data_IF_812944473373
#
_entry.id   IF_812944473373
#
_cell.length_a   1.000
_cell.length_b   1.000
_cell.length_c   1.000
_cell.angle_alpha   90.00
_cell.angle_beta   90.00
_cell.angle_gamma   90.00
#
_symmetry.space_group_name_H-M   'P 1'
#
loop_
_entity.id
_entity.type
_entity.pdbx_description
1 polymer ?
#
# COMPACT_ATOMS: atom_id res chain seq x y z
N UNK A 1 -2.06 -22.47 -3.51
CA UNK A 1 -1.97 -21.25 -3.37
C UNK A 1 -0.65 -20.65 -2.96
N UNK A 2 -0.36 -19.70 -3.59
CA UNK A 2 1.04 -18.98 -3.61
C UNK A 2 0.96 -17.74 -2.91
N UNK A 3 1.79 -17.65 -2.17
CA UNK A 3 2.13 -16.12 -1.91
C UNK A 3 3.73 -15.28 -2.29
N UNK A 4 3.46 -14.04 -2.16
CA UNK A 4 4.78 -13.15 -3.25
C UNK A 4 4.82 -11.92 -2.31
N UNK A 5 5.86 -11.88 -1.89
CA UNK A 5 6.74 -10.67 -1.36
C UNK A 5 6.99 -9.51 -2.33
N UNK A 6 6.07 -8.24 -2.45
CA UNK A 6 7.01 -6.98 -3.39
C UNK A 6 7.22 -6.17 -1.89
N UNK A 7 8.51 -5.18 -2.81
CA UNK A 7 8.92 -4.22 -1.59
C UNK A 7 8.59 -3.04 -2.12
N UNK A 8 7.28 -2.38 -1.94
CA UNK A 8 7.67 -0.73 -2.66
C UNK A 8 8.32 -0.07 -1.63
N UNK A 9 9.05 1.08 -1.87
CA UNK A 9 10.03 1.85 -1.66
C UNK A 9 9.39 3.84 -1.48
N UNK A 10 9.32 4.49 -0.39
CA UNK A 10 9.26 5.57 -0.33
C UNK A 10 10.75 6.30 -0.18
N UNK A 11 11.26 6.76 -1.29
CA UNK A 11 12.64 7.24 -0.95
C UNK A 11 12.70 8.30 0.27
N UNK A 12 13.85 8.47 0.47
CA UNK A 12 14.56 9.17 1.79
C UNK A 12 13.71 11.37 1.12
N UNK A 13 12.82 11.74 2.20
CA UNK A 13 12.40 13.29 1.73
C UNK A 13 10.63 13.32 0.80
N UNK A 14 10.35 11.99 0.36
CA UNK A 14 8.71 11.71 -0.17
C UNK A 14 8.28 10.89 0.61
N UNK A 15 7.15 11.17 0.25
CA UNK A 15 5.70 10.70 0.99
C UNK A 15 5.34 9.24 0.34
N UNK A 16 5.32 9.33 -1.40
CA UNK A 16 4.69 8.44 -2.12
C UNK A 16 5.91 7.31 -2.29
N UNK A 17 5.15 5.91 -2.10
CA UNK A 17 6.35 4.74 -3.11
C UNK A 17 5.94 4.68 -4.07
N UNK A 18 6.80 4.04 -4.83
CA UNK A 18 6.80 3.55 -6.44
C UNK A 18 5.16 2.04 -6.68
N UNK A 19 5.26 1.94 -7.50
CA UNK A 19 3.99 1.58 -7.58
C UNK A 19 4.59 -0.56 -7.50
N UNK A 20 3.22 -0.96 -7.07
CA UNK A 20 3.28 -2.38 -7.03
C UNK A 20 2.10 -2.55 -7.88
N UNK A 21 2.42 -4.24 -8.40
CA UNK A 21 1.87 -4.61 -9.32
C UNK A 21 0.63 -5.59 -8.85
N UNK A 22 -0.51 -5.71 -8.62
CA UNK A 22 -1.52 -6.15 -7.48
C UNK A 22 -2.16 -6.83 -8.46
N UNK A 23 -2.13 -6.48 -9.49
CA UNK A 23 -3.48 -7.39 -10.49
C UNK A 23 -3.14 -9.37 -10.76
N UNK A 24 -1.84 -9.47 -10.11
CA UNK A 24 -2.16 -11.10 -10.43
C UNK A 24 -2.73 -11.60 -8.98
N UNK A 25 -3.16 -11.41 -8.05
CA UNK A 25 -3.60 -11.57 -6.88
C UNK A 25 -3.84 -10.99 -6.02
N UNK A 26 -4.87 -10.83 -4.72
CA UNK A 26 -4.44 -10.12 -3.79
C UNK A 26 -3.59 -9.69 -2.32
N UNK A 27 -3.55 -8.42 -1.86
CA UNK A 27 -3.21 -7.86 -0.88
C UNK A 27 -3.50 -8.55 0.37
N UNK A 28 -2.69 -9.57 0.89
CA UNK A 28 -3.40 -10.02 1.74
C UNK A 28 -2.66 -9.52 3.25
N UNK A 29 -1.37 -8.94 3.38
CA UNK A 29 -0.66 -8.69 4.47
C UNK A 29 -0.10 -7.34 4.06
N UNK A 30 0.14 -6.04 4.61
CA UNK A 30 1.24 -5.03 4.69
C UNK A 30 2.25 -4.93 5.70
N UNK A 31 3.76 -5.35 5.57
CA UNK A 31 4.61 -4.94 6.71
C UNK A 31 5.20 -3.94 6.69
N UNK A 32 5.22 -3.23 7.98
CA UNK A 32 5.87 -1.77 7.59
C UNK A 32 7.34 -1.69 7.64
N UNK A 33 8.16 -1.25 7.60
CA UNK A 33 9.33 -0.85 8.32
C UNK A 33 10.03 -0.93 9.37
N UNK A 34 11.16 -1.00 9.47
CA UNK A 34 12.03 -1.53 11.11
C UNK A 34 11.69 0.49 11.65
N UNK A 35 11.94 1.44 10.50
CA UNK A 35 11.76 2.52 10.88
C UNK A 35 10.79 3.33 10.59
N UNK A 36 9.95 4.13 10.70
CA UNK A 36 8.56 4.97 10.25
C UNK A 36 8.80 6.30 11.05
N UNK A 37 8.68 7.53 9.99
CA UNK A 37 8.04 9.05 10.54
C UNK A 37 6.99 8.59 10.51
N UNK A 38 6.37 9.03 11.71
CA UNK A 38 5.09 8.77 12.27
C UNK A 38 3.88 9.44 11.33
N UNK A 39 3.06 8.94 10.68
CA UNK A 39 2.10 9.06 9.90
C UNK A 39 0.81 8.04 9.97
N UNK A 40 -0.48 7.98 9.10
CA UNK A 40 -1.56 7.16 9.05
C UNK A 40 -1.04 6.75 7.19
N UNK A 41 -0.87 5.84 6.90
CA UNK A 41 -0.86 5.30 5.40
C UNK A 41 -2.01 5.37 4.84
N UNK A 42 -2.51 6.34 3.27
CA UNK A 42 -3.50 6.03 2.36
C UNK A 42 -2.54 5.61 1.19
N UNK A 43 -3.49 5.42 -0.03
CA UNK A 43 -2.99 4.83 -1.02
C UNK A 43 -3.47 5.52 -2.70
N UNK A 44 -2.53 5.15 -3.18
CA UNK A 44 -3.01 5.65 -5.25
C UNK A 44 -3.37 4.31 -5.36
N UNK A 45 -4.52 4.20 -6.47
CA UNK A 45 -4.89 2.58 -7.42
C UNK A 45 -4.57 3.11 -8.65
N UNK A 46 -3.97 2.23 -9.68
CA UNK A 46 -4.37 2.25 -11.13
C UNK A 46 -5.07 0.98 -11.16
N UNK A 47 -5.70 1.02 -12.66
CA UNK A 47 -5.85 0.09 -13.69
C UNK A 47 -5.06 -0.37 -14.81
N UNK A 48 -4.19 0.10 -15.33
CA UNK A 48 -3.66 0.28 -15.80
C UNK A 48 -1.98 0.21 -15.87
N UNK A 49 -1.37 0.14 -14.63
CA UNK A 49 -0.05 1.37 -14.19
C UNK A 49 0.50 2.22 -14.07
N UNK A 50 -0.37 3.34 -15.18
CA UNK A 50 0.12 4.41 -15.55
C UNK A 50 -1.01 5.89 -15.22
N UNK A 51 -2.04 5.69 -15.20
CA UNK A 51 -2.66 6.51 -14.31
C UNK A 51 -3.26 6.40 -13.00
N UNK A 52 -3.03 6.94 -11.97
CA UNK A 52 -2.81 6.89 -10.42
C UNK A 52 -4.39 8.09 -10.31
N UNK A 53 -5.18 7.16 -9.30
CA UNK A 53 -6.31 8.19 -8.51
C UNK A 53 -5.70 7.94 -7.12
N UNK A 54 -6.32 8.48 -6.22
CA UNK A 54 -6.15 8.25 -4.78
C UNK A 54 -7.22 7.35 -3.80
N UNK A 55 -7.43 6.30 -3.43
CA UNK A 55 -7.97 5.86 -2.94
C UNK A 55 -9.26 6.17 -1.72
N UNK A 56 -10.59 5.98 -2.02
CA UNK A 56 -11.56 6.81 -1.56
C UNK A 56 -12.54 5.66 -1.24
N UNK A 57 -13.13 5.40 -0.36
CA UNK A 57 -14.68 4.33 -0.35
C UNK A 57 -15.49 4.82 -0.30
N UNK A 58 -16.44 3.74 -0.56
CA UNK A 58 -18.12 4.45 -1.26
C UNK A 58 -18.74 5.88 -0.45
N UNK A 59 -18.24 5.69 0.69
CA UNK A 59 -18.89 7.05 1.55
C UNK A 59 -17.87 8.54 0.97
N UNK A 60 -16.72 8.66 0.45
CA UNK A 60 -16.49 9.39 -0.25
C UNK A 60 -15.39 9.92 1.14
N UNK A 61 -15.10 8.97 1.84
CA UNK A 61 -13.62 8.88 2.64
C UNK A 61 -12.56 8.68 1.81
N UNK A 62 -11.25 9.59 2.04
CA UNK A 62 -10.00 8.75 2.06
C UNK A 62 -9.84 7.49 2.61
N UNK A 63 -9.46 6.08 1.75
CA UNK A 63 -8.97 5.33 2.67
C UNK A 63 -7.53 5.12 3.44
N UNK A 64 -7.63 5.11 4.42
CA UNK A 64 -7.20 5.38 5.42
C UNK A 64 -6.53 4.66 6.88
N UNK A 65 -5.36 3.89 6.66
CA UNK A 65 -4.95 2.83 7.52
C UNK A 65 -4.50 3.70 8.87
N UNK A 66 -4.71 3.18 10.01
CA UNK A 66 -4.66 4.27 11.34
C UNK A 66 -3.69 3.64 12.26
N UNK A 67 -2.70 4.41 12.70
CA UNK A 67 -1.77 3.92 14.00
C UNK A 67 -0.82 2.85 13.70
N UNK A 68 -0.69 3.02 12.69
CA UNK A 68 0.61 1.83 12.25
C UNK A 68 1.74 2.22 12.96
N UNK A 69 2.21 0.94 13.31
CA UNK A 69 3.77 0.72 14.45
C UNK A 69 4.93 0.45 13.56
N UNK A 70 5.43 0.88 13.66
CA UNK A 70 6.84 0.66 12.85
C UNK A 70 7.16 -0.66 13.09
N UNK A 71 7.96 -1.61 12.34
CA UNK A 71 8.25 -2.62 12.45
C UNK A 71 6.78 -4.12 12.76
N UNK A 72 5.88 -3.95 12.30
CA UNK A 72 4.72 -4.67 12.46
C UNK A 72 4.05 -5.17 11.09
N UNK A 73 3.61 -5.84 11.03
CA UNK A 73 2.77 -6.67 10.01
C UNK A 73 1.05 -6.30 10.44
N UNK A 74 0.08 -5.76 8.75
CA UNK A 74 -1.11 -5.68 9.16
C UNK A 74 -1.79 -6.73 8.32
N UNK A 75 -2.95 -7.32 8.59
CA UNK A 75 -3.59 -8.09 7.59
C UNK A 75 -4.99 -7.13 7.01
N UNK A 76 -4.48 -7.24 5.62
CA UNK A 76 -5.52 -6.60 4.44
C UNK A 76 -6.90 -7.19 4.65
N UNK A 77 -8.13 -6.69 4.98
CA UNK A 77 -9.46 -7.59 4.43
C UNK A 77 -10.47 -6.46 4.02
N UNK A 78 -10.87 -7.42 3.19
CA UNK A 78 -12.33 -6.98 2.46
C UNK A 78 -11.87 -5.95 1.20
N UNK A 79 -12.51 -4.45 1.34
CA UNK A 79 -12.59 -3.97 0.07
C UNK A 79 -11.34 -3.91 -0.69
N UNK A 80 -10.31 -3.27 0.24
CA UNK A 80 -9.08 -2.86 -0.39
C UNK A 80 -8.09 -3.86 -1.21
N UNK A 81 -8.71 -5.61 -0.62
CA UNK A 81 -8.10 -6.21 -1.47
C UNK A 81 -8.40 -6.89 -2.48
N UNK A 82 -9.37 -6.56 -3.03
CA UNK A 82 -10.32 -6.79 -4.13
C UNK A 82 -10.18 -5.52 -4.84
N UNK A 83 -9.85 -4.17 -4.80
CA UNK A 83 -10.21 -3.31 -5.56
C UNK A 83 -9.23 -2.50 -6.42
N UNK A 84 -7.95 -3.44 -5.87
CA UNK A 84 -6.57 -3.01 -6.66
C UNK A 84 -6.00 -3.62 -7.78
N UNK A 85 -5.27 -3.24 -8.75
CA UNK A 85 -4.68 -3.44 -9.94
C UNK A 85 -2.91 -3.17 -9.73
N UNK A 86 -2.79 -2.29 -9.60
CA UNK A 86 -1.58 -1.03 -9.03
C UNK A 86 -1.54 -0.40 -7.72
N UNK A 87 -1.19 -0.12 -6.96
CA UNK A 87 -0.73 0.59 -5.68
C UNK A 87 0.37 0.84 -5.21
N UNK A 88 0.10 2.15 -4.78
CA UNK A 88 1.31 3.05 -4.44
C UNK A 88 0.92 3.64 -3.34
N UNK A 89 1.74 3.08 -2.21
CA UNK A 89 1.69 3.56 -0.41
C UNK A 89 2.23 5.11 -0.50
N UNK A 90 0.98 6.14 0.52
CA UNK A 90 1.44 7.31 0.95
C UNK A 90 1.82 7.05 2.39
N UNK A 91 2.56 7.99 2.79
CA UNK A 91 2.85 8.16 4.75
C UNK A 91 2.19 9.81 4.34
N UNK A 92 0.94 9.67 5.04
CA UNK A 92 -0.11 11.06 5.49
C UNK A 92 -1.14 10.68 4.61
N UNK A 93 -1.89 12.01 4.43
CA UNK A 93 -3.01 11.77 3.68
C UNK A 93 -3.01 12.46 2.11
N UNK A 94 -4.00 12.43 1.46
CA UNK A 94 -3.73 13.28 -0.01
C UNK A 94 -3.49 15.10 0.32
N UNK A 95 -3.98 15.03 1.45
CA UNK A 95 -4.36 16.50 1.82
C UNK A 95 -2.49 17.08 3.17
N UNK A 96 -2.55 16.12 3.57
CA UNK A 96 -1.48 16.14 4.30
C UNK A 96 -0.13 15.22 4.10
N UNK A 97 0.52 15.34 3.38
CA UNK A 97 1.53 14.06 2.89
C UNK A 97 2.36 14.23 3.74
N UNK A 98 3.28 13.18 4.39
CA UNK A 98 4.09 13.43 5.69
C UNK A 98 5.51 12.70 4.83
N UNK A 99 6.49 13.63 4.09
CA UNK A 99 7.62 13.49 3.60
C UNK A 99 8.68 11.90 5.09
N UNK A 100 9.23 11.02 4.51
CA UNK A 100 10.00 10.10 5.15
C UNK A 100 11.06 10.90 5.18
N UNK A 101 11.86 10.76 6.33
CA UNK A 101 13.29 11.30 6.91
C UNK A 101 14.31 10.30 6.23
N UNK A 102 13.70 9.18 5.99
CA UNK A 102 15.09 7.93 5.34
C UNK A 102 14.04 7.16 4.55
N UNK A 103 14.72 6.33 3.34
CA UNK A 103 14.17 5.70 2.62
C UNK A 103 13.83 4.27 3.19
N UNK A 104 12.28 4.14 3.05
CA UNK A 104 11.69 3.11 3.36
C UNK A 104 11.21 1.88 2.81
N UNK A 105 10.72 0.71 3.18
CA UNK A 105 11.18 -0.29 2.63
C UNK A 105 9.97 -0.75 3.50
N UNK A 106 8.67 -1.45 2.28
CA UNK A 106 7.38 -1.61 3.42
C UNK A 106 7.19 -2.97 2.06
N UNK A 107 6.53 -4.21 2.99
CA UNK A 107 6.05 -5.47 2.18
C UNK A 107 4.92 -5.60 1.92
N UNK A 108 4.66 -6.12 0.76
CA UNK A 108 3.10 -6.01 0.32
C UNK A 108 3.07 -7.48 -0.03
N UNK A 109 2.35 -8.60 0.82
CA UNK A 109 2.09 -10.00 0.61
C UNK A 109 1.05 -10.04 -0.32
N UNK A 110 0.91 -10.49 -1.27
CA UNK A 110 -0.04 -11.07 -2.39
C UNK A 110 -0.36 -12.50 -2.35
N UNK A 111 -1.57 -12.86 -2.15
CA UNK A 111 -1.72 -14.21 -2.44
C UNK A 111 -1.90 -14.85 -4.55
N UNK A 112 -1.22 -14.70 -4.91
CA UNK A 112 -1.45 -14.98 -5.65
C UNK A 112 -2.53 -16.72 -5.72
N UNK A 113 -3.81 -16.83 -6.29
CA UNK A 113 -4.22 -17.45 -6.27
C UNK A 113 -3.90 -18.40 -7.68
N UNK A 114 -3.03 -19.94 -6.98
CA UNK A 114 -2.78 -20.37 -8.15
C UNK A 114 -3.19 -20.39 -9.12
N UNK A 115 -2.68 -19.70 -10.33
CA UNK A 115 -3.88 -19.86 -11.63
C UNK A 115 -4.50 -21.14 -11.43
N UNK A 116 -5.92 -21.05 -10.80
CA UNK A 116 -7.09 -22.14 -10.42
C UNK A 116 -6.57 -22.64 -11.82
N UNK A 117 -5.48 -23.52 -11.63
CA UNK A 117 -5.74 -24.37 -12.74
C UNK A 117 -6.88 -24.67 -13.11
#
# INVERSE_FOLDING_TARGET
MTTQTVTPVIPAGQSLSDAVDCSTGQIVRLTMPPEFTSANLTFQVSSDGNFFNDLYDVKGDEVTLCDFKKNTSVVILGLLAHSIGFLKIRSGTRAQPVPQEAQREFGVTINTAAAAA
#
